data_IF_141029354266
#
_entry.id   IF_141029354266
#
_cell.length_a   1.000
_cell.length_b   1.000
_cell.length_c   1.000
_cell.angle_alpha   90.00
_cell.angle_beta   90.00
_cell.angle_gamma   90.00
#
_symmetry.space_group_name_H-M   'P 1'
#
loop_
_entity.id
_entity.type
_entity.pdbx_description
1 polymer ?
#
# COMPACT_ATOMS: atom_id res chain seq x y z
N UNK A 1 -30.45 -22.72 -25.73
CA UNK A 1 -29.59 -21.71 -25.36
C UNK A 1 -29.62 -21.40 -24.26
N UNK A 2 -28.82 -21.46 -23.57
CA UNK A 2 -27.91 -20.89 -21.96
C UNK A 2 -28.13 -19.75 -21.80
N UNK A 3 -28.70 -19.16 -21.21
CA UNK A 3 -28.74 -17.93 -20.64
C UNK A 3 -27.32 -17.86 -19.60
N UNK A 4 -26.15 -17.43 -19.93
CA UNK A 4 -25.29 -17.62 -19.14
C UNK A 4 -25.77 -15.85 -18.34
N UNK A 5 -26.15 -15.86 -17.19
CA UNK A 5 -26.30 -14.93 -16.50
C UNK A 5 -24.76 -14.60 -16.04
N UNK A 6 -24.67 -13.11 -16.64
CA UNK A 6 -23.71 -12.57 -16.63
C UNK A 6 -23.65 -12.22 -14.89
N UNK A 7 -22.97 -12.78 -13.97
CA UNK A 7 -22.80 -12.44 -12.43
C UNK A 7 -21.72 -11.58 -13.23
N UNK A 8 -21.65 -10.09 -13.12
CA UNK A 8 -21.57 -9.19 -12.89
C UNK A 8 -20.19 -9.55 -11.85
N UNK A 9 -18.85 -9.44 -12.66
CA UNK A 9 -17.73 -10.09 -11.15
C UNK A 9 -17.80 -8.90 -10.62
N UNK A 10 -18.39 -8.93 -9.33
CA UNK A 10 -18.56 -8.41 -8.32
C UNK A 10 -17.02 -8.03 -8.08
N UNK A 11 -15.84 -7.01 -7.77
CA UNK A 11 -14.33 -6.91 -7.40
C UNK A 11 -14.66 -7.68 -6.03
N UNK A 12 -14.63 -8.89 -5.53
CA UNK A 12 -14.36 -9.58 -4.59
C UNK A 12 -13.56 -8.46 -3.78
N UNK A 13 -13.09 -7.44 -3.24
CA UNK A 13 -11.95 -6.50 -2.33
C UNK A 13 -11.53 -7.44 -1.50
N UNK A 14 -10.33 -8.17 -1.59
CA UNK A 14 -10.01 -8.85 -0.54
C UNK A 14 -9.36 -8.26 0.60
N UNK A 15 -9.93 -8.51 1.75
CA UNK A 15 -9.38 -7.94 3.03
C UNK A 15 -8.22 -7.20 3.42
N UNK A 16 -7.59 -7.70 2.61
CA UNK A 16 -6.14 -7.38 2.37
C UNK A 16 -5.67 -5.87 1.69
N UNK A 17 -6.58 -5.70 0.82
CA UNK A 17 -6.77 -4.51 -0.05
C UNK A 17 -6.89 -3.13 1.12
N UNK A 18 -8.26 -3.77 1.92
CA UNK A 18 -8.44 -2.51 2.99
C UNK A 18 -7.21 -2.15 3.87
N UNK A 19 -6.57 -3.13 4.36
CA UNK A 19 -5.41 -3.32 4.97
C UNK A 19 -4.04 -2.60 4.49
N UNK A 20 -3.74 -2.88 3.27
CA UNK A 20 -2.72 -1.90 2.74
C UNK A 20 -3.18 -0.74 2.65
N UNK A 21 -4.23 -0.25 1.94
CA UNK A 21 -4.84 1.14 1.85
C UNK A 21 -4.62 2.00 2.74
N UNK A 22 -5.13 1.19 4.30
CA UNK A 22 -5.00 1.83 5.43
C UNK A 22 -3.30 2.15 5.54
N UNK A 23 -2.67 1.14 5.91
CA UNK A 23 -1.10 0.71 6.54
C UNK A 23 -0.42 2.26 5.38
N UNK A 24 -1.00 2.33 3.99
CA UNK A 24 -0.43 3.24 3.10
C UNK A 24 -0.89 4.69 3.74
N UNK A 25 -1.99 4.99 4.28
CA UNK A 25 -2.14 6.21 4.97
C UNK A 25 -1.96 6.53 6.01
N UNK A 26 -1.53 5.61 6.67
CA UNK A 26 -0.96 5.98 8.32
C UNK A 26 0.67 6.17 7.62
N UNK A 27 1.49 5.59 6.95
CA UNK A 27 2.98 5.79 6.63
C UNK A 27 3.11 7.34 6.08
N UNK A 28 2.09 8.08 5.01
CA UNK A 28 1.85 9.39 4.80
C UNK A 28 1.56 9.82 5.67
N UNK A 29 0.63 9.67 6.90
CA UNK A 29 0.34 10.85 7.76
C UNK A 29 1.63 11.13 8.48
N UNK A 30 2.27 9.78 8.59
CA UNK A 30 4.06 10.23 9.61
C UNK A 30 4.78 10.68 8.67
N UNK A 31 5.03 11.25 7.12
CA UNK A 31 5.30 11.84 6.60
C UNK A 31 4.54 13.03 6.56
N UNK A 32 3.74 13.38 6.83
CA UNK A 32 2.98 14.78 6.50
C UNK A 32 3.46 15.44 7.88
N UNK A 33 3.94 14.43 8.77
CA UNK A 33 3.97 15.29 10.15
C UNK A 33 5.14 15.33 10.71
N UNK A 34 6.26 15.11 9.47
CA UNK A 34 7.65 14.90 9.65
C UNK A 34 7.99 14.48 10.68
N UNK A 35 7.06 13.13 10.96
CA UNK A 35 8.14 11.96 11.98
C UNK A 35 8.64 10.65 11.04
N UNK A 36 9.48 10.65 10.74
CA UNK A 36 10.14 10.34 9.84
C UNK A 36 10.34 8.67 10.40
N UNK A 37 10.70 8.59 11.37
CA UNK A 37 11.45 7.27 12.50
C UNK A 37 10.24 6.50 12.35
N UNK A 38 8.49 7.11 12.64
CA UNK A 38 7.77 6.58 12.95
C UNK A 38 6.88 5.90 10.83
N UNK A 39 7.35 6.78 10.30
CA UNK A 39 6.99 6.61 8.99
C UNK A 39 7.98 5.16 8.39
N UNK A 40 9.23 4.89 8.61
CA UNK A 40 10.11 4.44 8.72
C UNK A 40 9.50 2.66 8.65
N UNK A 41 9.08 2.86 10.77
CA UNK A 41 8.72 1.76 11.22
C UNK A 41 7.54 1.02 10.68
N UNK A 42 6.38 1.86 9.99
CA UNK A 42 5.36 1.63 9.56
C UNK A 42 5.72 0.74 8.04
N UNK A 43 6.47 1.54 6.91
CA UNK A 43 7.08 1.01 5.68
C UNK A 43 7.75 -0.43 6.13
N UNK A 44 8.15 -0.70 7.05
CA UNK A 44 8.97 -1.99 7.34
C UNK A 44 7.93 -2.98 7.79
N UNK A 45 7.50 -2.43 8.66
CA UNK A 45 6.13 -3.46 9.21
C UNK A 45 5.50 -3.90 8.46
N UNK A 46 5.12 -2.63 7.26
CA UNK A 46 3.86 -3.30 6.08
C UNK A 46 4.79 -4.60 5.37
N UNK A 47 6.24 -4.59 5.36
CA UNK A 47 6.92 -5.55 4.08
C UNK A 47 7.18 -6.66 4.65
N UNK A 48 6.53 -7.10 5.96
CA UNK A 48 6.36 -8.24 6.50
C UNK A 48 4.97 -8.94 6.19
N UNK A 49 4.11 -8.48 5.32
CA UNK A 49 3.09 -8.60 4.84
C UNK A 49 3.08 -8.83 3.33
N UNK A 50 3.56 -8.72 2.89
CA UNK A 50 3.99 -8.29 1.10
C UNK A 50 4.80 -9.71 0.71
N UNK A 51 5.17 -9.94 -0.72
CA UNK A 51 5.40 -11.37 -1.33
C UNK A 51 7.16 -11.40 -1.45
N UNK A 52 7.70 -12.09 -1.39
CA UNK A 52 9.34 -12.18 -1.38
C UNK A 52 9.96 -11.51 -2.71
N UNK A 53 8.90 -10.83 -3.75
CA UNK A 53 9.56 -10.18 -4.84
C UNK A 53 9.49 -9.02 -4.50
N UNK A 54 8.33 -8.13 -3.62
CA UNK A 54 8.44 -7.28 -3.36
C UNK A 54 9.82 -6.52 -2.01
N UNK A 55 10.01 -8.18 -1.07
CA UNK A 55 10.81 -7.87 -0.16
C UNK A 55 12.28 -7.88 -0.54
N UNK A 56 12.56 -8.86 -1.59
CA UNK A 56 13.66 -8.51 -2.44
C UNK A 56 14.40 -7.59 -2.85
N UNK A 57 12.82 -6.79 -3.95
CA UNK A 57 12.97 -5.68 -4.13
C UNK A 57 13.56 -4.52 -3.38
N UNK A 58 13.29 -4.32 -1.73
CA UNK A 58 13.67 -3.67 -0.92
C UNK A 58 14.64 -4.09 -0.22
N UNK A 59 15.30 -4.73 -0.43
CA UNK A 59 16.39 -5.68 0.82
C UNK A 59 17.50 -4.36 1.08
N UNK A 60 17.69 -3.51 0.59
CA UNK A 60 19.15 -2.14 0.81
C UNK A 60 18.16 -1.70 1.93
N UNK A 61 17.13 -0.62 1.37
CA UNK A 61 16.27 -0.30 2.32
C UNK A 61 15.44 -0.96 3.66
N UNK A 62 15.57 -2.33 3.51
CA UNK A 62 14.92 -3.10 4.68
C UNK A 62 16.36 -2.93 5.46
N UNK A 63 17.54 -3.29 5.07
CA UNK A 63 18.42 -3.50 6.31
C UNK A 63 18.79 -1.92 6.61
N UNK A 64 18.68 -1.10 5.70
CA UNK A 64 18.81 0.53 6.15
C UNK A 64 17.69 0.48 7.42
N UNK A 65 16.72 0.73 7.25
CA UNK A 65 15.55 0.95 8.43
C UNK A 65 15.76 -0.14 9.45
N UNK A 66 16.07 -1.35 9.56
CA UNK A 66 16.88 -1.96 10.61
C UNK A 66 17.90 -1.34 11.65
N UNK A 67 18.73 -0.76 10.84
CA UNK A 67 19.43 -0.17 11.42
C UNK A 67 18.96 1.21 11.86
N UNK A 68 18.08 1.98 11.39
CA UNK A 68 17.47 3.47 12.27
C UNK A 68 16.60 2.88 13.14
N UNK A 69 15.93 1.55 13.11
CA UNK A 69 15.00 1.18 13.99
C UNK A 69 15.51 0.69 15.35
N UNK A 70 16.93 -0.03 14.91
CA UNK A 70 17.52 -0.11 16.31
C UNK A 70 18.52 0.71 16.65
N UNK A 71 18.36 2.01 16.60
CA UNK A 71 19.09 3.06 17.23
C UNK A 71 20.72 2.83 16.52
N UNK A 72 20.88 2.56 15.64
CA UNK A 72 22.16 2.15 14.63
C UNK A 72 22.41 3.43 14.49
N UNK A 73 21.75 4.38 13.84
CA UNK A 73 21.51 5.76 13.16
C UNK A 73 20.36 6.32 12.87
N UNK A 74 20.58 7.70 12.61
CA UNK A 74 19.32 8.63 13.10
C UNK A 74 18.41 8.16 11.98
N UNK A 75 17.15 8.38 11.77
CA UNK A 75 15.84 8.74 11.03
C UNK A 75 16.14 9.68 10.02
N UNK A 76 16.31 9.81 9.02
CA UNK A 76 16.25 11.21 8.23
C UNK A 76 15.27 11.39 6.70
N UNK A 77 14.71 12.30 6.65
CA UNK A 77 13.57 12.68 5.44
C UNK A 77 14.22 12.11 4.42
N UNK A 78 15.20 12.08 3.82
CA UNK A 78 15.68 11.75 2.53
C UNK A 78 15.40 10.50 2.06
N UNK A 79 15.64 9.22 3.48
CA UNK A 79 15.42 7.56 3.28
C UNK A 79 14.50 7.32 3.38
N UNK A 80 13.24 8.28 3.98
CA UNK A 80 11.89 7.52 4.52
C UNK A 80 11.09 7.89 3.11
N UNK A 81 11.79 9.28 2.59
CA UNK A 81 10.62 9.55 1.10
C UNK A 81 11.30 8.10 0.08
N UNK A 82 12.53 8.35 0.02
CA UNK A 82 13.12 6.81 -0.94
C UNK A 82 12.17 5.85 -0.51
N UNK A 83 12.68 5.55 0.70
CA UNK A 83 11.93 4.11 1.35
C UNK A 83 10.45 3.90 0.95
N UNK A 84 9.66 4.45 1.35
CA UNK A 84 8.30 4.62 0.52
C UNK A 84 8.38 4.68 -0.96
N UNK A 85 8.89 5.56 -1.43
CA UNK A 85 8.75 5.87 -2.66
C UNK A 85 9.43 4.34 -3.60
N UNK A 86 10.42 3.77 -3.20
CA UNK A 86 10.60 2.17 -3.51
C UNK A 86 9.11 1.13 -3.38
N UNK A 87 9.09 1.41 -2.32
CA UNK A 87 8.01 -0.14 -1.97
C UNK A 87 6.57 0.67 -3.21
N UNK A 88 6.14 2.11 -2.98
CA UNK A 88 5.46 2.34 -4.02
C UNK A 88 5.34 1.68 -5.37
N UNK A 89 6.21 2.02 -6.33
CA UNK A 89 7.24 1.23 -7.21
C UNK A 89 7.05 -0.19 -7.32
N UNK A 90 6.93 -0.82 -6.05
CA UNK A 90 7.09 -1.58 -6.69
C UNK A 90 5.54 -2.72 -6.24
N UNK A 91 5.01 -2.10 -5.26
CA UNK A 91 3.24 -2.38 -5.34
C UNK A 91 2.63 -2.39 -6.43
N UNK A 92 2.95 -1.04 -7.13
CA UNK A 92 2.46 -0.54 -8.57
C UNK A 92 2.75 -1.70 -9.25
N UNK A 93 4.08 -1.92 -9.74
CA UNK A 93 4.96 -3.07 -10.70
C UNK A 93 4.06 -4.41 -10.28
N UNK A 94 3.88 -5.07 -9.42
CA UNK A 94 3.24 -5.89 -8.49
C UNK A 94 1.66 -6.08 -8.87
N UNK A 95 0.80 -4.94 -9.70
CA UNK A 95 -0.38 -4.91 -9.61
C UNK A 95 -1.48 -4.39 -8.22
N UNK A 96 -1.00 -4.60 -7.13
CA UNK A 96 -1.57 -3.91 -6.41
C UNK A 96 -2.55 -2.92 -6.40
N UNK A 97 -2.41 -1.69 -7.69
CA UNK A 97 -3.04 -0.90 -7.49
C UNK A 97 -4.29 -1.01 -9.11
N UNK A 98 -4.07 -2.47 -9.41
CA UNK A 98 -4.57 -2.91 -10.63
C UNK A 98 -6.29 -2.39 -10.70
N UNK A 99 -6.62 -2.64 -10.17
CA UNK A 99 -8.36 -2.24 -9.84
C UNK A 99 -8.40 -0.97 -9.63
N UNK A 100 -7.50 0.48 -8.80
CA UNK A 100 -7.30 1.37 -9.21
C UNK A 100 -7.26 2.37 -10.81
N UNK A 101 -6.37 1.17 -11.76
CA UNK A 101 -6.65 1.80 -12.83
C UNK A 101 -7.47 1.11 -14.23
N UNK A 102 -7.84 -0.01 -13.71
CA UNK A 102 -8.68 -1.10 -14.69
C UNK A 102 -10.22 -0.75 -14.48
N UNK A 103 -10.89 -0.07 -13.15
CA UNK A 103 -11.77 0.22 -12.63
C UNK A 103 -11.91 1.02 -11.85
N UNK A 104 -11.43 2.37 -12.44
CA UNK A 104 -11.94 3.94 -12.09
C UNK A 104 -13.32 3.90 -11.19
N UNK A 105 -12.93 4.16 -9.49
CA UNK A 105 -14.32 4.05 -9.26
C UNK A 105 -15.01 5.59 -9.50
N UNK A 106 -16.05 5.88 -10.53
CA UNK A 106 -16.62 7.37 -10.57
C UNK A 106 -17.12 7.66 -9.56
N UNK A 107 -16.92 8.92 -9.91
CA UNK A 107 -17.89 9.64 -8.40
C UNK A 107 -19.62 9.16 -7.78
N UNK A 108 -20.37 8.83 -9.03
CA UNK A 108 -21.52 8.12 -9.32
C UNK A 108 -21.33 6.64 -8.35
N UNK A 109 -20.06 5.85 -8.44
CA UNK A 109 -20.05 4.59 -7.90
C UNK A 109 -19.30 4.56 -6.27
N UNK A 110 -18.93 5.72 -6.31
CA UNK A 110 -18.14 6.37 -4.80
C UNK A 110 -19.25 7.03 -3.34
N UNK A 111 -20.17 7.49 -4.34
CA UNK A 111 -21.87 7.94 -3.90
C UNK A 111 -22.83 6.90 -3.10
N UNK A 112 -22.54 5.90 -3.97
CA UNK A 112 -23.39 3.93 -4.15
C UNK A 112 -22.75 3.70 -2.63
N UNK A 113 -21.51 3.46 -2.82
CA UNK A 113 -20.78 2.80 -1.72
C UNK A 113 -20.80 3.67 -0.49
N UNK A 114 -20.99 5.25 -0.64
CA UNK A 114 -20.69 5.45 0.98
C UNK A 114 -22.92 5.68 1.26
N UNK A 115 -23.58 5.42 0.45
CA UNK A 115 -25.00 5.20 0.56
C UNK A 115 -25.54 3.72 0.94
N UNK A 116 -24.35 3.00 0.84
CA UNK A 116 -25.13 1.37 1.19
C UNK A 116 -26.01 0.97 0.16
N UNK A 117 -25.95 1.54 -0.82
CA UNK A 117 -27.00 1.33 -1.89
C UNK A 117 -26.56 -0.09 -2.62
N UNK A 118 -26.86 -0.87 -2.74
CA UNK A 118 -26.77 -2.42 -3.55
C UNK A 118 -26.70 -2.13 -4.86
#
# INVERSE_FOLDING_TARGET
MAEMSEDSIRPHIHPFNFFLVNRLNEIWNSMENMDYLVAIKKTFDLCLFLEPKITNGLRKELDEADRIISGRIPANEEFARQFVRSLMVLLHREGYFSLAKFQPITAESFKKLEEGEE
#
